data_IF_759190938846
#
_entry.id   IF_759190938846
#
_cell.length_a   1.000
_cell.length_b   1.000
_cell.length_c   1.000
_cell.angle_alpha   90.00
_cell.angle_beta   90.00
_cell.angle_gamma   90.00
#
_symmetry.space_group_name_H-M   'P 1'
#
loop_
_entity.id
_entity.type
_entity.pdbx_description
1 polymer ?
#
# COMPACT_ATOMS: atom_id res chain seq x y z
N UNK A 1 -5.64 56.28 -20.28
CA UNK A 1 -5.48 54.63 -21.70
C UNK A 1 -4.09 53.92 -20.99
N UNK A 2 -2.71 54.52 -21.81
CA UNK A 2 -1.41 53.67 -21.89
C UNK A 2 -0.80 52.69 -20.49
N UNK A 3 -1.56 53.27 -19.19
CA UNK A 3 -0.84 52.87 -17.62
C UNK A 3 -1.76 51.26 -17.84
N UNK A 4 -3.15 51.32 -18.27
CA UNK A 4 -3.33 50.26 -17.80
C UNK A 4 -3.49 48.72 -18.96
N UNK A 5 -2.64 49.96 -20.35
CA UNK A 5 -2.46 48.36 -21.11
C UNK A 5 -1.07 47.46 -20.40
N UNK A 6 -0.24 48.32 -20.02
CA UNK A 6 1.34 47.96 -19.71
C UNK A 6 1.26 46.84 -18.49
N UNK A 7 0.62 47.26 -17.06
CA UNK A 7 0.03 46.40 -16.39
C UNK A 7 -0.46 44.69 -16.80
N UNK A 8 -1.15 44.98 -17.81
CA UNK A 8 -2.21 43.43 -18.68
C UNK A 8 -0.80 42.67 -19.25
N UNK A 9 -0.24 43.65 -19.48
CA UNK A 9 0.92 43.03 -20.58
C UNK A 9 2.09 42.31 -19.68
N UNK A 10 2.63 42.83 -18.30
CA UNK A 10 3.70 42.71 -17.26
C UNK A 10 2.76 40.86 -16.60
N UNK A 11 1.38 40.82 -16.55
CA UNK A 11 0.39 39.90 -15.98
C UNK A 11 0.78 38.88 -17.01
N UNK A 12 0.26 38.73 -18.14
CA UNK A 12 0.40 38.14 -19.27
C UNK A 12 1.42 37.14 -19.30
N UNK A 13 2.41 38.18 -19.06
CA UNK A 13 4.11 37.76 -19.72
C UNK A 13 4.62 36.72 -18.25
N UNK A 14 4.03 37.19 -16.81
CA UNK A 14 4.34 35.98 -15.62
C UNK A 14 3.78 34.95 -16.34
N UNK A 15 2.43 34.94 -16.69
CA UNK A 15 1.64 33.65 -16.58
C UNK A 15 2.07 32.88 -17.91
N UNK A 16 3.20 33.34 -18.63
CA UNK A 16 3.70 32.37 -20.14
C UNK A 16 4.87 32.25 -19.04
N UNK A 17 5.75 32.63 -18.25
CA UNK A 17 6.67 31.76 -17.78
C UNK A 17 5.87 29.95 -17.43
N UNK A 18 7.07 29.14 -18.37
CA UNK A 18 7.01 27.68 -17.99
C UNK A 18 8.34 27.69 -16.33
N UNK A 19 7.75 27.95 -15.56
CA UNK A 19 7.86 27.28 -14.63
C UNK A 19 8.33 25.39 -14.68
N UNK A 20 10.19 25.66 -15.00
CA UNK A 20 10.84 24.21 -15.41
C UNK A 20 10.48 24.20 -14.07
N UNK A 21 10.30 23.44 -13.48
CA UNK A 21 10.90 22.46 -12.24
C UNK A 21 12.21 22.48 -12.08
N UNK A 22 13.08 22.90 -12.01
CA UNK A 22 14.67 22.51 -12.31
C UNK A 22 15.26 20.86 -11.17
N UNK A 23 14.90 19.77 -11.78
CA UNK A 23 15.17 18.89 -10.70
C UNK A 23 16.70 18.50 -10.58
N UNK A 24 17.68 19.06 -10.36
CA UNK A 24 18.79 19.27 -10.06
C UNK A 24 19.54 18.96 -9.24
N UNK A 25 18.86 18.12 -8.38
CA UNK A 25 19.64 17.01 -7.64
C UNK A 25 20.02 15.82 -8.07
N UNK A 26 21.64 15.80 -8.22
CA UNK A 26 22.38 15.11 -8.59
C UNK A 26 22.33 13.06 -7.87
N UNK A 27 21.15 13.43 -6.68
CA UNK A 27 21.02 12.10 -6.08
C UNK A 27 19.17 11.37 -6.47
N UNK A 28 19.11 12.25 -7.30
CA UNK A 28 17.84 12.09 -7.71
C UNK A 28 16.90 12.93 -6.95
N UNK A 29 15.51 13.26 -7.21
CA UNK A 29 14.52 13.76 -6.40
C UNK A 29 13.50 12.42 -5.66
N UNK A 30 13.12 12.45 -4.76
CA UNK A 30 11.56 11.70 -4.39
C UNK A 30 10.64 12.62 -5.15
N UNK A 31 10.13 11.10 -5.84
CA UNK A 31 9.04 11.26 -6.40
C UNK A 31 7.64 12.01 -5.95
N UNK A 32 7.94 11.48 -4.65
CA UNK A 32 6.77 11.58 -3.45
C UNK A 32 7.71 12.01 -2.01
N UNK A 33 7.15 13.92 -2.36
CA UNK A 33 7.97 14.38 -1.28
C UNK A 33 6.99 14.49 0.60
N UNK A 34 6.97 13.05 0.69
CA UNK A 34 7.14 12.54 2.05
C UNK A 34 7.51 11.52 2.72
N UNK A 35 7.76 11.24 3.89
CA UNK A 35 8.34 10.07 4.84
C UNK A 35 7.36 8.67 4.84
N UNK A 36 7.23 7.98 3.48
CA UNK A 36 6.76 7.18 3.29
C UNK A 36 7.45 5.98 3.14
N UNK A 37 6.67 4.66 3.62
CA UNK A 37 7.87 3.16 3.35
C UNK A 37 6.62 2.12 3.11
N UNK A 38 7.19 1.05 3.10
CA UNK A 38 5.85 -0.06 2.73
C UNK A 38 4.60 0.31 1.56
N UNK A 39 5.37 1.19 0.09
CA UNK A 39 4.18 1.17 -0.53
C UNK A 39 3.83 0.27 -1.69
N UNK A 40 2.85 0.14 -1.67
CA UNK A 40 2.09 -0.72 -2.51
C UNK A 40 0.99 -0.10 -3.84
N UNK A 41 1.59 -0.24 -5.02
CA UNK A 41 1.20 0.83 -6.26
C UNK A 41 0.59 0.24 -6.58
N UNK A 42 -0.65 0.55 -7.59
CA UNK A 42 -1.58 -0.59 -8.03
C UNK A 42 -2.14 0.53 -9.53
N UNK A 43 -2.25 0.33 -11.12
CA UNK A 43 -3.09 0.72 -11.62
C UNK A 43 -4.30 0.91 -11.68
N UNK A 44 -4.57 2.11 -11.77
CA UNK A 44 -6.61 1.38 -11.91
C UNK A 44 -7.14 2.48 -12.89
N UNK A 45 -7.54 2.29 -14.16
CA UNK A 45 -8.48 3.13 -15.00
C UNK A 45 -7.66 4.22 -15.79
N UNK A 46 -6.39 3.81 -15.68
CA UNK A 46 -4.94 4.72 -16.57
C UNK A 46 -4.60 5.20 -15.45
N UNK A 47 -4.78 5.43 -13.55
CA UNK A 47 -4.69 6.17 -12.43
C UNK A 47 -3.53 5.29 -11.79
N UNK A 48 -2.34 5.74 -11.22
CA UNK A 48 -1.30 5.37 -10.47
C UNK A 48 -1.84 5.67 -8.84
N UNK A 49 -2.39 4.55 -8.16
CA UNK A 49 -2.85 5.11 -7.05
C UNK A 49 -1.46 4.25 -6.08
N UNK A 50 -0.49 4.98 -4.80
CA UNK A 50 0.20 4.89 -4.10
C UNK A 50 -0.25 4.95 -2.79
N UNK A 51 -0.05 3.71 -1.85
CA UNK A 51 -0.84 3.48 -0.98
C UNK A 51 0.17 3.25 0.10
N UNK A 52 0.36 3.35 1.46
CA UNK A 52 1.85 3.70 1.83
C UNK A 52 1.96 3.79 3.32
N UNK A 53 2.72 3.51 4.54
CA UNK A 53 3.03 3.55 5.63
C UNK A 53 3.74 5.07 5.43
N UNK A 54 2.99 6.23 5.70
CA UNK A 54 3.51 7.08 7.01
C UNK A 54 4.50 7.13 7.76
N UNK A 55 5.46 7.21 7.70
CA UNK A 55 6.69 7.04 8.69
C UNK A 55 6.67 7.64 9.67
N UNK A 56 6.63 7.16 11.01
CA UNK A 56 6.22 8.39 12.26
C UNK A 56 7.59 9.48 12.90
N UNK A 57 7.86 10.34 11.19
CA UNK A 57 8.41 11.09 11.25
C UNK A 57 9.58 10.97 12.41
N UNK A 58 10.68 10.23 12.23
CA UNK A 58 11.52 10.01 12.93
C UNK A 58 11.37 9.40 14.66
N UNK A 59 9.97 8.71 14.66
CA UNK A 59 9.90 7.89 16.06
C UNK A 59 9.71 6.48 15.40
N UNK A 60 9.79 6.13 14.71
CA UNK A 60 10.40 4.70 13.89
C UNK A 60 9.01 4.20 13.92
N UNK A 61 9.10 3.01 14.21
CA UNK A 61 8.11 1.80 14.31
C UNK A 61 6.79 1.86 15.55
N UNK A 62 7.40 2.76 16.60
CA UNK A 62 6.02 3.30 17.40
C UNK A 62 5.22 4.06 17.22
N UNK A 63 5.51 4.88 16.22
CA UNK A 63 4.53 5.83 15.60
C UNK A 63 4.25 5.59 14.29
N UNK A 64 2.96 5.18 13.66
CA UNK A 64 2.85 5.92 12.18
C UNK A 64 1.94 6.84 11.99
N UNK A 65 2.34 7.87 10.92
CA UNK A 65 1.22 8.96 10.37
C UNK A 65 0.00 8.10 9.83
N UNK A 66 -0.84 9.25 9.36
CA UNK A 66 -2.47 8.94 8.68
C UNK A 66 -1.94 8.25 7.70
N UNK A 67 -2.68 6.97 7.54
CA UNK A 67 -2.90 6.27 5.64
C UNK A 67 -3.23 7.33 4.68
N UNK A 68 -2.36 7.25 3.89
CA UNK A 68 -2.27 9.23 2.88
C UNK A 68 -2.52 7.92 1.58
N UNK A 69 -3.27 8.51 0.54
CA UNK A 69 -2.90 8.23 -0.69
C UNK A 69 -2.28 9.32 -1.77
N UNK A 70 -1.37 9.18 -2.23
CA UNK A 70 -1.10 9.99 -3.66
C UNK A 70 -1.71 9.32 -4.92
N UNK A 71 -1.86 10.11 -6.14
CA UNK A 71 -2.25 9.55 -7.43
C UNK A 71 -1.15 9.93 -8.73
N UNK A 72 -1.00 9.49 -9.53
CA UNK A 72 -0.34 9.96 -10.73
C UNK A 72 -0.60 9.52 -11.68
N UNK A 73 -0.69 9.70 -13.05
CA UNK A 73 -1.01 9.42 -14.29
C UNK A 73 0.26 9.04 -14.84
N UNK A 74 1.26 9.58 -14.91
CA UNK A 74 2.32 9.39 -15.72
C UNK A 74 3.30 8.50 -15.06
N UNK A 75 3.17 8.32 -13.94
CA UNK A 75 4.21 8.06 -12.67
C UNK A 75 5.58 8.40 -12.44
N UNK A 76 5.23 9.65 -13.01
CA UNK A 76 6.34 10.73 -12.33
C UNK A 76 5.81 12.00 -11.45
N UNK A 77 4.72 12.67 -11.88
CA UNK A 77 3.86 13.42 -11.56
C UNK A 77 2.72 13.13 -10.06
N UNK A 78 3.28 12.89 -8.69
CA UNK A 78 2.35 12.38 -7.76
C UNK A 78 1.55 13.73 -6.93
N UNK A 79 0.24 13.23 -6.90
CA UNK A 79 -0.15 14.53 -6.20
C UNK A 79 -1.03 13.64 -4.99
N UNK A 80 -0.77 14.70 -3.61
CA UNK A 80 -1.62 14.04 -2.73
C UNK A 80 -2.99 14.04 -2.86
N UNK A 81 -3.74 13.16 -2.47
CA UNK A 81 -5.20 12.83 -2.64
C UNK A 81 -6.10 12.96 -1.01
N UNK A 82 -4.84 12.97 0.27
CA UNK A 82 -5.77 13.16 1.58
C UNK A 82 -5.57 11.47 2.20
N UNK A 83 -6.09 11.59 3.30
CA UNK A 83 -6.63 10.54 3.84
C UNK A 83 -7.54 9.26 3.43
N UNK A 84 -6.99 7.99 2.93
CA UNK A 84 -8.18 7.17 2.36
C UNK A 84 -8.88 6.28 3.24
N UNK A 85 -7.68 6.04 4.74
CA UNK A 85 -8.67 5.66 5.60
C UNK A 85 -8.71 6.16 7.01
N UNK A 86 -9.79 7.26 7.28
CA UNK A 86 -9.76 7.98 8.40
C UNK A 86 -9.87 7.61 9.55
N UNK A 87 -10.79 6.65 9.77
CA UNK A 87 -10.71 5.91 11.12
C UNK A 87 -9.80 5.14 11.70
N UNK A 88 -8.60 4.54 10.88
CA UNK A 88 -7.62 4.08 11.18
C UNK A 88 -6.33 5.03 11.25
N UNK A 89 -6.39 6.51 11.38
CA UNK A 89 -5.79 7.59 11.24
C UNK A 89 -4.82 8.16 12.62
N UNK A 90 -5.57 7.13 13.72
CA UNK A 90 -4.98 7.25 15.20
C UNK A 90 -4.08 6.07 15.45
N UNK A 91 -4.24 4.64 14.33
CA UNK A 91 -3.57 3.89 14.74
C UNK A 91 -2.41 3.68 14.17
N UNK A 92 -1.79 2.35 14.88
CA UNK A 92 -0.19 2.09 14.30
C UNK A 92 -0.87 1.30 12.76
N UNK A 93 -0.48 2.16 12.23
CA UNK A 93 -0.67 1.89 10.75
C UNK A 93 0.65 1.31 9.70
N UNK A 94 0.66 0.07 8.94
CA UNK A 94 2.01 -0.23 8.56
C UNK A 94 1.01 -1.20 7.00
N UNK A 95 2.36 -0.80 5.78
CA UNK A 95 2.06 -2.25 5.09
C UNK A 95 1.03 -2.45 4.34
N UNK A 96 0.12 -1.33 3.55
CA UNK A 96 -1.17 -1.96 3.00
C UNK A 96 -1.16 -2.44 1.82
N UNK A 97 -1.57 -2.91 1.72
CA UNK A 97 -1.62 -4.19 0.39
C UNK A 97 -2.38 -2.95 -0.79
N UNK A 98 -1.94 -3.55 -2.15
CA UNK A 98 -2.37 -2.79 -3.42
C UNK A 98 -3.86 -3.16 -3.15
N UNK A 99 -4.54 -2.22 -4.19
CA UNK A 99 -6.06 -2.09 -4.11
C UNK A 99 -6.72 -3.07 -4.69
N UNK A 100 -7.56 -4.24 -4.50
CA UNK A 100 -8.04 -5.00 -5.77
C UNK A 100 -9.33 -4.47 -5.78
N UNK A 101 -10.30 -4.74 -7.01
CA UNK A 101 -11.29 -4.66 -7.02
C UNK A 101 -11.78 -5.70 -7.36
N UNK A 102 -13.13 -6.42 -6.30
CA UNK A 102 -13.85 -7.01 -6.32
C UNK A 102 -15.12 -7.00 -6.24
N UNK A 103 -16.57 -8.19 -6.52
CA UNK A 103 -17.75 -7.38 -5.65
C UNK A 103 -18.02 -6.33 -6.17
N UNK A 104 -17.67 -5.67 -7.10
CA UNK A 104 -18.29 -4.09 -7.55
C UNK A 104 -17.78 -2.86 -6.11
N UNK A 105 -16.22 -3.62 -5.40
CA UNK A 105 -15.81 -2.60 -4.18
C UNK A 105 -14.02 -2.76 -4.23
N UNK A 106 -13.79 -2.11 -4.00
CA UNK A 106 -11.94 -1.94 -3.68
C UNK A 106 -11.63 -2.73 -2.39
N UNK A 107 -10.92 -3.62 -2.18
CA UNK A 107 -10.23 -4.12 -1.07
C UNK A 107 -8.91 -3.98 -1.09
N UNK A 108 -8.45 -3.18 0.16
CA UNK A 108 -7.03 -3.58 0.75
C UNK A 108 -6.83 -4.12 2.22
N UNK A 109 -5.67 -4.79 2.13
CA UNK A 109 -5.55 -5.54 3.66
C UNK A 109 -4.30 -4.61 4.08
N UNK A 110 -4.43 -3.79 4.91
CA UNK A 110 -3.43 -3.04 5.78
C UNK A 110 -3.22 -3.79 7.13
N UNK A 111 -2.02 -3.43 7.57
CA UNK A 111 -1.74 -3.93 8.76
C UNK A 111 -1.65 -2.70 9.96
N UNK A 112 -2.58 -3.34 10.70
CA UNK A 112 -3.10 -2.25 11.71
C UNK A 112 -2.74 -2.74 13.49
N UNK A 113 -1.98 -2.19 14.13
CA UNK A 113 -2.17 -2.74 15.50
C UNK A 113 -0.93 -4.05 15.47
N UNK A 114 -0.27 -4.18 14.26
CA UNK A 114 0.57 -5.54 14.10
C UNK A 114 -0.42 -6.63 13.91
N UNK A 115 -1.37 -6.27 13.10
CA UNK A 115 -2.47 -7.16 12.72
C UNK A 115 -2.60 -6.63 11.45
N UNK A 116 -3.53 -7.81 10.31
CA UNK A 116 -3.86 -7.69 9.12
C UNK A 116 -5.29 -7.37 9.30
N UNK A 117 -6.08 -7.06 8.27
CA UNK A 117 -7.60 -6.18 8.70
C UNK A 117 -8.01 -6.15 6.87
N UNK A 118 -8.77 -6.87 6.40
CA UNK A 118 -9.57 -6.62 5.49
C UNK A 118 -10.40 -5.22 5.66
N UNK A 119 -10.14 -3.97 4.72
CA UNK A 119 -10.99 -3.24 4.45
C UNK A 119 -11.62 -2.82 3.33
N UNK A 120 -12.65 -2.01 3.04
CA UNK A 120 -13.49 -1.43 1.95
C UNK A 120 -13.69 -0.60 1.61
N UNK A 121 -13.54 -0.35 0.05
CA UNK A 121 -14.34 1.25 -0.42
C UNK A 121 -14.80 1.06 -1.48
N UNK A 122 -16.08 1.90 -1.75
CA UNK A 122 -16.50 2.26 -2.97
C UNK A 122 -15.44 2.77 -4.55
N UNK A 123 -14.56 3.55 -3.85
CA UNK A 123 -13.44 3.88 -4.79
C UNK A 123 -11.97 3.31 -4.20
N UNK A 124 -11.51 4.20 -5.07
CA UNK A 124 -9.84 3.43 -4.69
C UNK A 124 -9.37 4.36 -3.71
N UNK A 125 -9.61 5.63 -4.40
CA UNK A 125 -8.81 6.45 -3.09
C UNK A 125 -9.68 6.27 -1.99
N UNK A 126 -10.26 5.80 -1.49
CA UNK A 126 -11.15 5.47 -0.16
C UNK A 126 -12.63 6.67 -0.47
N UNK A 127 -13.43 6.72 0.89
CA UNK A 127 -12.51 6.33 2.25
C UNK A 127 -12.71 4.56 2.57
N UNK A 128 -11.84 4.18 3.27
CA UNK A 128 -11.55 2.82 3.54
C UNK A 128 -12.44 2.90 4.93
N UNK A 129 -13.18 1.27 5.19
CA UNK A 129 -13.82 0.79 6.48
C UNK A 129 -13.42 -0.29 6.71
N UNK A 130 -13.18 -0.85 7.95
CA UNK A 130 -13.10 -2.23 7.96
C UNK A 130 -14.13 -3.02 7.05
N UNK A 131 -14.13 -4.17 6.73
CA UNK A 131 -15.09 -4.74 6.26
C UNK A 131 -15.88 -5.42 7.10
N UNK A 132 -15.59 -5.78 8.13
CA UNK A 132 -16.29 -6.32 9.38
C UNK A 132 -17.00 -6.02 10.51
N UNK A 133 -17.69 -4.26 10.51
CA UNK A 133 -17.91 -3.51 11.38
C UNK A 133 -17.21 -2.96 12.22
N UNK A 134 -18.43 -2.27 13.59
CA UNK A 134 -17.53 -1.47 13.95
C UNK A 134 -16.37 -1.55 15.72
N UNK A 135 -16.21 -2.79 15.78
CA UNK A 135 -15.40 -2.97 16.85
C UNK A 135 -13.92 -4.01 16.32
N UNK A 136 -13.42 -3.56 15.29
CA UNK A 136 -12.39 -4.28 14.40
C UNK A 136 -11.40 -4.57 14.34
N UNK A 137 -10.67 -3.65 15.47
CA UNK A 137 -9.18 -3.29 15.72
C UNK A 137 -8.73 -4.31 16.64
N UNK A 138 -9.79 -4.87 16.95
CA UNK A 138 -9.81 -6.38 17.74
C UNK A 138 -9.82 -7.84 17.21
N UNK A 139 -10.20 -7.88 16.04
CA UNK A 139 -10.52 -9.29 15.32
C UNK A 139 -9.79 -8.86 13.92
N UNK A 140 -8.02 -9.61 14.20
CA UNK A 140 -7.75 -9.75 12.66
C UNK A 140 -7.94 -10.69 12.12
N UNK A 141 -7.73 -10.25 10.58
CA UNK A 141 -7.59 -10.69 9.77
C UNK A 141 -6.75 -12.19 9.61
N UNK A 142 -7.12 -13.30 10.63
CA UNK A 142 -6.37 -14.19 10.70
C UNK A 142 -7.58 -15.13 11.08
N UNK A 143 -7.42 -16.61 10.53
CA UNK A 143 -8.25 -18.23 10.53
C UNK A 143 -7.92 -18.33 11.79
N UNK A 144 -8.89 -18.77 13.00
CA UNK A 144 -9.17 -19.07 14.11
C UNK A 144 -7.83 -20.75 14.14
N UNK A 145 -7.31 -21.00 13.05
CA UNK A 145 -6.05 -21.96 13.25
C UNK A 145 -5.20 -21.77 13.04
N UNK A 146 -4.72 -20.25 12.90
CA UNK A 146 -3.56 -19.30 13.16
C UNK A 146 -3.28 -18.72 13.99
N UNK A 147 -4.44 -18.42 14.87
CA UNK A 147 -4.45 -18.03 16.31
C UNK A 147 -4.03 -19.13 17.03
N UNK A 148 -3.79 -20.26 17.05
CA UNK A 148 -3.61 -21.29 17.68
C UNK A 148 -1.62 -21.48 17.73
N UNK A 149 -1.15 -21.06 16.21
CA UNK A 149 0.52 -21.18 16.47
C UNK A 149 0.81 -20.34 17.12
N UNK A 150 2.01 -20.41 17.62
CA UNK A 150 2.62 -19.75 19.01
C UNK A 150 3.14 -18.20 18.28
N UNK A 151 2.95 -17.71 17.23
CA UNK A 151 3.37 -16.57 16.21
C UNK A 151 2.00 -16.16 15.17
N UNK A 152 0.49 -15.87 16.02
CA UNK A 152 -0.15 -15.97 14.31
C UNK A 152 0.06 -14.26 13.74
N UNK A 153 0.67 -13.37 14.13
CA UNK A 153 1.02 -12.25 13.62
C UNK A 153 0.85 -12.16 11.95
N UNK A 154 0.10 -12.01 11.56
CA UNK A 154 0.07 -11.63 10.19
C UNK A 154 0.37 -10.46 9.96
N UNK A 155 1.15 -9.58 9.25
CA UNK A 155 1.49 -8.31 8.52
C UNK A 155 1.89 -8.35 7.23
N UNK A 156 2.11 -7.33 6.73
CA UNK A 156 2.83 -7.51 5.23
C UNK A 156 1.47 -7.58 4.31
N UNK A 157 0.59 -7.56 4.27
CA UNK A 157 -0.70 -8.59 3.21
C UNK A 157 -0.35 -7.86 1.77
N UNK A 158 -0.01 -9.34 1.05
CA UNK A 158 -0.31 -9.17 -0.61
C UNK A 158 -1.20 -9.74 -1.38
N UNK A 159 -1.83 -9.60 -1.74
CA UNK A 159 -2.91 -9.70 -2.56
C UNK A 159 -2.89 -10.25 -4.32
N UNK A 160 -3.10 -11.53 -4.44
CA UNK A 160 -2.42 -11.97 -6.00
C UNK A 160 -4.02 -12.76 -6.44
N UNK A 161 -4.59 -12.42 -7.60
CA UNK A 161 -5.72 -12.66 -7.97
C UNK A 161 -4.98 -13.68 -9.31
N UNK A 162 -5.30 -14.96 -9.89
CA UNK A 162 -4.79 -15.76 -10.72
C UNK A 162 -5.58 -15.86 -11.87
N UNK A 163 -5.34 -16.05 -12.95
CA UNK A 163 -6.12 -16.35 -13.79
C UNK A 163 -7.31 -17.10 -14.21
N UNK A 164 -7.60 -17.68 -12.89
CA UNK A 164 -9.16 -18.80 -12.75
C UNK A 164 -9.99 -17.53 -12.18
N UNK A 165 -9.50 -15.92 -11.36
CA UNK A 165 -10.25 -15.53 -10.40
C UNK A 165 -10.26 -15.62 -9.19
N UNK A 166 -9.44 -17.04 -8.56
CA UNK A 166 -9.26 -16.92 -7.03
C UNK A 166 -8.14 -16.27 -6.57
N UNK A 167 -8.55 -15.55 -5.83
CA UNK A 167 -7.53 -14.86 -4.93
C UNK A 167 -6.61 -15.60 -4.05
N UNK A 168 -5.75 -15.12 -3.56
CA UNK A 168 -4.98 -15.78 -2.52
C UNK A 168 -4.32 -14.42 -1.78
N UNK A 169 -4.37 -14.66 -0.65
CA UNK A 169 -3.49 -13.74 0.37
C UNK A 169 -2.15 -14.48 0.72
N UNK A 170 -0.76 -13.51 0.77
CA UNK A 170 0.28 -13.47 1.17
C UNK A 170 0.25 -12.59 2.27
N UNK A 171 1.76 -13.31 3.01
CA UNK A 171 1.65 -12.22 4.42
C UNK A 171 3.16 -12.83 4.79
N UNK A 172 3.93 -11.94 6.05
CA UNK A 172 5.09 -12.23 7.30
C UNK A 172 5.18 -13.65 6.95
N UNK A 173 6.64 -14.20 6.94
CA UNK A 173 6.92 -15.07 7.11
C UNK A 173 6.39 -16.89 6.13
N UNK A 174 6.22 -16.15 4.67
CA UNK A 174 5.84 -16.73 3.71
C UNK A 174 4.56 -17.49 3.66
N UNK A 175 3.76 -17.16 4.53
CA UNK A 175 2.65 -17.58 4.84
C UNK A 175 1.22 -17.41 3.56
N UNK A 176 0.50 -17.86 2.90
CA UNK A 176 -0.41 -18.20 1.42
C UNK A 176 -1.92 -18.86 2.11
N UNK A 177 -3.10 -18.08 2.04
CA UNK A 177 -4.30 -18.81 2.00
C UNK A 177 -4.69 -18.01 1.08
N UNK A 178 -5.71 -19.31 0.63
CA UNK A 178 -6.71 -18.44 -0.09
C UNK A 178 -7.87 -18.02 0.40
N UNK A 179 -8.29 -16.04 -0.14
CA UNK A 179 -9.59 -15.81 0.12
C UNK A 179 -10.81 -16.38 -0.47
N UNK A 180 -11.65 -16.75 0.04
CA UNK A 180 -13.25 -16.60 -0.13
C UNK A 180 -13.50 -15.50 -0.73
N UNK A 181 -14.63 -16.04 -1.54
CA UNK A 181 -14.85 -14.87 -2.99
C UNK A 181 -15.54 -13.72 -1.74
N UNK A 182 -16.03 -14.13 -0.77
CA UNK A 182 -16.11 -12.22 0.17
C UNK A 182 -14.99 -11.42 0.34
N UNK A 183 -14.00 -11.94 -0.33
CA UNK A 183 -12.48 -11.03 0.08
C UNK A 183 -12.82 -10.49 1.43
N UNK A 184 -13.03 -11.11 2.62
CA UNK A 184 -13.13 -10.83 3.82
C UNK A 184 -12.47 -12.01 4.59
N UNK A 185 -12.65 -13.18 4.16
CA UNK A 185 -12.56 -14.51 5.07
C UNK A 185 -11.24 -15.20 4.40
N UNK A 186 -10.37 -15.88 4.78
CA UNK A 186 -9.66 -16.66 4.39
C UNK A 186 -10.04 -18.34 4.12
N UNK A 187 -9.68 -19.50 3.27
CA UNK A 187 -9.98 -20.81 3.84
C UNK A 187 -8.86 -20.91 4.70
N UNK A 188 -9.85 -21.93 5.88
CA UNK A 188 -8.68 -23.01 6.22
C UNK A 188 -7.48 -23.68 6.34
N UNK A 189 -7.04 -23.62 5.08
CA UNK A 189 -5.84 -24.49 5.05
C UNK A 189 -4.65 -22.98 4.83
N UNK A 190 -3.91 -22.65 5.21
CA UNK A 190 -3.01 -22.12 5.40
C UNK A 190 -1.61 -22.88 5.11
N UNK A 191 -0.96 -22.66 4.07
CA UNK A 191 0.60 -23.20 3.53
C UNK A 191 1.59 -21.88 3.87
N UNK A 192 2.55 -22.79 3.73
CA UNK A 192 3.84 -21.86 3.96
C UNK A 192 4.33 -22.32 2.72
N UNK A 193 4.72 -21.28 1.95
CA UNK A 193 5.92 -21.24 0.55
C UNK A 193 7.13 -21.76 1.15
N UNK A 194 7.95 -22.76 0.81
CA UNK A 194 9.53 -23.21 0.72
C UNK A 194 10.04 -22.30 0.21
N UNK A 195 11.04 -22.46 0.67
CA UNK A 195 11.76 -21.72 0.35
C UNK A 195 13.61 -22.40 0.30
N UNK A 196 14.91 -22.05 -0.57
CA UNK A 196 15.98 -22.42 -0.28
C UNK A 196 16.64 -22.06 1.44
N UNK A 197 15.98 -20.49 1.64
CA UNK A 197 16.85 -19.66 2.61
C UNK A 197 15.37 -19.95 3.85
N UNK A 198 15.66 -20.03 4.77
CA UNK A 198 14.70 -20.00 6.23
C UNK A 198 14.81 -18.90 7.00
N UNK A 199 15.38 -17.93 7.03
CA UNK A 199 15.86 -16.38 7.31
C UNK A 199 14.01 -15.90 6.99
N UNK A 200 14.05 -14.96 8.58
CA UNK A 200 12.85 -13.87 8.18
C UNK A 200 12.82 -13.04 7.16
N UNK A 201 11.23 -13.38 6.76
CA UNK A 201 11.08 -12.70 5.47
C UNK A 201 9.59 -12.22 5.84
N UNK A 202 9.44 -10.72 5.32
CA UNK A 202 8.39 -9.98 5.23
C UNK A 202 8.17 -9.16 3.66
N UNK A 203 7.10 -8.40 3.62
CA UNK A 203 7.07 -7.70 2.74
C UNK A 203 6.57 -8.39 1.65
N UNK A 204 5.64 -9.81 0.99
CA UNK A 204 5.98 -9.85 -0.16
C UNK A 204 4.95 -9.64 -1.42
N UNK A 205 5.72 -9.62 -2.58
CA UNK A 205 5.29 -9.21 -3.75
C UNK A 205 5.10 -10.45 -4.37
N UNK A 206 3.74 -10.98 -4.90
CA UNK A 206 3.60 -11.74 -5.70
C UNK A 206 3.08 -11.53 -7.01
N UNK A 207 3.53 -12.00 -8.11
CA UNK A 207 3.07 -11.61 -9.19
C UNK A 207 3.10 -13.00 -10.64
N UNK A 208 2.41 -13.20 -11.56
CA UNK A 208 2.58 -14.15 -12.85
C UNK A 208 3.33 -13.45 -13.88
N UNK A 209 4.23 -14.13 -14.10
CA UNK A 209 4.80 -13.60 -16.13
C UNK A 209 5.41 -14.65 -16.21
N UNK A 210 5.02 -14.67 -18.00
CA UNK A 210 4.49 -15.50 -18.81
C UNK A 210 4.81 -16.87 -18.60
N UNK A 211 3.05 -17.09 -17.36
CA UNK A 211 3.27 -18.50 -16.64
C UNK A 211 3.87 -19.19 -15.41
N UNK A 212 5.13 -18.18 -15.32
CA UNK A 212 5.77 -18.68 -14.32
C UNK A 212 5.00 -17.75 -12.59
N UNK A 213 5.37 -18.49 -11.53
CA UNK A 213 4.72 -17.73 -10.35
C UNK A 213 6.21 -17.25 -9.75
N UNK A 214 5.93 -15.89 -9.61
CA UNK A 214 7.13 -14.86 -9.13
C UNK A 214 6.72 -14.91 -7.44
N UNK A 215 7.54 -14.85 -6.60
CA UNK A 215 7.90 -14.18 -5.28
C UNK A 215 8.68 -13.35 -5.11
N UNK A 216 8.11 -12.17 -4.48
CA UNK A 216 9.79 -11.13 -4.23
C UNK A 216 9.63 -11.26 -2.95
N UNK A 217 10.71 -10.99 -1.80
CA UNK A 217 10.52 -11.09 -0.56
C UNK A 217 11.66 -9.99 -0.22
N UNK A 218 11.22 -9.28 0.98
CA UNK A 218 12.60 -8.64 1.59
C UNK A 218 13.12 -9.74 2.69
N UNK A 219 14.59 -9.73 2.04
CA UNK A 219 15.47 -10.70 3.05
C UNK A 219 16.34 -9.41 3.44
N UNK A 220 16.45 -9.24 4.65
CA UNK A 220 17.55 -8.87 5.47
C UNK A 220 19.07 -8.82 4.97
N UNK A 221 19.42 -7.83 4.44
CA UNK A 221 20.76 -8.37 3.99
C UNK A 221 21.79 -8.67 5.23
N UNK A 222 22.73 -9.58 4.76
CA UNK A 222 23.79 -10.18 5.23
C UNK A 222 24.70 -8.97 5.73
N UNK A 223 24.34 -8.68 7.48
CA UNK A 223 25.68 -7.70 7.78
C UNK A 223 26.44 -7.92 7.35
N UNK A 224 27.48 -6.57 6.43
CA UNK A 224 28.61 -6.85 5.94
C UNK A 224 29.43 -7.32 7.22
N UNK A 225 30.08 -8.12 7.64
CA UNK A 225 31.18 -9.00 8.61
C UNK A 225 32.04 -7.79 8.11
N UNK A 226 32.51 -6.84 8.99
CA UNK A 226 33.61 -5.81 8.96
C UNK A 226 34.84 -6.77 9.04
#
# INVERSE_FOLDING_TARGET
MQKQIFFSFVLVMMLLGKVKAQHNNPFGNALIPDMIADASIQEINGVFYCYATTDGYGQGLKTSGPPVVWKSKDFVHWSFDGTYFPSAAKEKYWAPSKAIFANGKYYIYPTINGYMYPAVADKPEGPFKLARGKDEFYKPFTPSTLLQSKNPGGIDAEIFVDDDGQAYVFWGRRHVAKLNEDMITVDSVVQVISTPRKEYSEGPIFFKRKGIYLSLIHISEPTRRR
#
